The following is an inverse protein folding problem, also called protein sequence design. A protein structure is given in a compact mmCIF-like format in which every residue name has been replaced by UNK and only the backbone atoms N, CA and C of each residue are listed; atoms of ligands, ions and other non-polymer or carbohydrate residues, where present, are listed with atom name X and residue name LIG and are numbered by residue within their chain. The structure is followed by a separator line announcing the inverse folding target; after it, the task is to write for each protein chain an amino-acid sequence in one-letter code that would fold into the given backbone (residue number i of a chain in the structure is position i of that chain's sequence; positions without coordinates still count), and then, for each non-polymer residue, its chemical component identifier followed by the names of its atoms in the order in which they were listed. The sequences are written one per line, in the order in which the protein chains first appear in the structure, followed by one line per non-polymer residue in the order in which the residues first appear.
data_IF_996675675739
#
_entry.id   IF_996675675739
#
_cell.length_a   1.000
_cell.length_b   1.000
_cell.length_c   1.000
_cell.angle_alpha   90.00
_cell.angle_beta   90.00
_cell.angle_gamma   90.00
#
_symmetry.space_group_name_H-M   'P 1'
#
loop_
_entity.id
_entity.type
_entity.pdbx_description
1 polymer ?
#
# COMPACT_ATOMS: atom_id res chain seq x y z
N UNK A 1 -16.37 -42.92 33.22
CA UNK A 1 -15.99 -42.68 32.27
C UNK A 1 -16.47 -41.25 31.96
N UNK A 2 -15.39 -40.42 31.50
CA UNK A 2 -15.38 -39.48 30.59
C UNK A 2 -15.39 -38.19 31.93
N UNK A 3 -15.33 -36.86 31.73
CA UNK A 3 -13.69 -36.42 31.68
C UNK A 3 -13.80 -35.04 31.83
N UNK A 4 -12.43 -34.99 32.39
CA UNK A 4 -12.37 -33.39 32.86
C UNK A 4 -11.43 -32.82 31.76
N UNK A 5 -12.04 -31.64 30.91
CA UNK A 5 -11.37 -30.97 30.08
C UNK A 5 -11.28 -29.25 30.42
N UNK A 6 -10.32 -28.95 31.30
CA UNK A 6 -9.94 -27.22 31.08
C UNK A 6 -9.41 -26.82 29.86
N UNK A 7 -10.09 -25.36 29.75
CA UNK A 7 -9.68 -24.71 28.62
C UNK A 7 -9.17 -23.62 28.94
N UNK A 8 -8.60 -23.12 29.39
CA UNK A 8 -7.25 -21.98 29.39
C UNK A 8 -6.97 -21.45 27.81
N UNK A 9 -6.76 -20.48 28.02
CA UNK A 9 -6.12 -20.06 26.42
C UNK A 9 -6.89 -18.73 25.60
N UNK A 10 -6.40 -17.28 26.04
CA UNK A 10 -6.60 -16.31 24.75
C UNK A 10 -7.60 -15.51 24.68
N UNK A 11 -7.21 -14.52 25.34
CA UNK A 11 -8.14 -12.79 25.08
C UNK A 11 -7.18 -12.78 23.86
N UNK A 12 -8.03 -13.29 22.95
CA UNK A 12 -7.43 -12.74 21.59
C UNK A 12 -8.15 -11.24 21.88
N UNK A 13 -7.11 -10.28 22.14
CA UNK A 13 -7.23 -9.05 21.52
C UNK A 13 -7.86 -9.00 20.59
N UNK A 14 -9.23 -8.37 20.46
CA UNK A 14 -9.71 -8.47 18.64
C UNK A 14 -9.26 -6.87 18.15
N UNK A 15 -8.20 -7.25 17.47
CA UNK A 15 -7.30 -5.69 16.91
C UNK A 15 -8.54 -5.45 16.05
N UNK A 16 -9.10 -3.97 17.01
CA UNK A 16 -9.81 -3.41 16.29
C UNK A 16 -9.75 -2.74 15.11
N UNK A 17 -10.00 -3.37 13.94
CA UNK A 17 -9.51 -2.76 12.41
C UNK A 17 -10.30 -1.93 12.43
N UNK A 18 -9.22 -0.29 12.55
CA UNK A 18 -10.33 0.51 12.30
C UNK A 18 -11.71 0.44 11.22
N UNK A 19 -12.92 0.78 11.65
CA UNK A 19 -13.72 0.48 10.26
C UNK A 19 -13.37 1.78 9.51
N UNK A 20 -13.40 1.03 8.45
CA UNK A 20 -12.98 1.57 6.53
C UNK A 20 -14.22 2.55 6.66
N UNK A 21 -14.19 3.72 6.50
CA UNK A 21 -15.66 4.53 5.90
C UNK A 21 -15.86 5.01 4.10
N UNK A 22 -17.06 4.32 3.86
CA UNK A 22 -16.42 4.66 2.64
C UNK A 22 -16.76 6.29 1.61
N UNK A 23 -17.38 6.92 2.71
CA UNK A 23 -17.26 8.82 2.94
C UNK A 23 -15.94 9.27 3.05
N UNK A 24 -14.82 8.29 2.82
CA UNK A 24 -13.67 9.32 2.65
C UNK A 24 -13.12 8.00 1.46
N UNK A 25 -12.65 8.47 0.67
CA UNK A 25 -12.29 8.30 -1.10
C UNK A 25 -11.33 8.45 -1.66
N UNK A 26 -10.19 8.20 -2.17
CA UNK A 26 -9.50 8.60 -3.28
C UNK A 26 -10.05 8.40 -4.39
N UNK A 27 -10.37 9.74 -5.70
CA UNK A 27 -10.64 9.54 -6.89
C UNK A 27 -9.29 9.39 -7.41
N UNK A 28 -8.01 9.22 -7.18
CA UNK A 28 -6.91 9.70 -7.87
C UNK A 28 -5.71 9.26 -7.10
N UNK A 29 -4.97 8.34 -7.33
CA UNK A 29 -4.76 7.87 -8.14
C UNK A 29 -5.78 6.24 -8.34
N UNK A 30 -6.14 5.72 -9.19
CA UNK A 30 -6.79 4.59 -9.02
C UNK A 30 -6.07 3.23 -8.40
N UNK A 31 -7.27 2.32 -7.95
CA UNK A 31 -6.28 0.85 -7.81
C UNK A 31 -5.45 -0.35 -9.21
N UNK A 32 -4.28 -0.41 -8.34
CA UNK A 32 -3.57 -0.94 -9.75
C UNK A 32 -2.66 -0.12 -10.60
N UNK A 33 -2.86 1.35 -10.41
CA UNK A 33 -2.51 2.44 -11.66
C UNK A 33 -1.01 2.51 -11.27
N UNK A 34 -0.16 2.62 -12.55
CA UNK A 34 1.08 1.72 -12.16
C UNK A 34 1.77 3.45 -12.68
N UNK A 35 3.22 3.58 -12.23
CA UNK A 35 3.72 4.64 -12.04
C UNK A 35 5.05 4.56 -12.16
N UNK A 36 6.55 5.03 -12.37
CA UNK A 36 7.78 4.46 -11.98
C UNK A 36 8.28 5.30 -10.94
N UNK A 37 9.50 4.65 -10.33
CA UNK A 37 10.16 5.59 -9.53
C UNK A 37 10.65 6.70 -10.02
N UNK A 38 10.62 7.44 -9.32
CA UNK A 38 10.83 9.79 -9.25
C UNK A 38 9.31 10.14 -10.06
N UNK A 39 8.31 9.57 -10.09
CA UNK A 39 7.36 9.95 -11.26
C UNK A 39 6.69 10.79 -9.44
N UNK A 40 6.13 11.74 -9.99
CA UNK A 40 5.13 12.25 -9.69
C UNK A 40 3.82 11.89 -9.12
N UNK A 41 3.18 11.72 -8.28
CA UNK A 41 1.87 11.09 -8.29
C UNK A 41 0.71 12.41 -7.44
N UNK A 42 -0.22 12.65 -8.48
CA UNK A 42 -1.23 13.53 -7.88
C UNK A 42 -2.13 12.89 -7.09
N UNK A 43 -2.03 13.63 -6.04
CA UNK A 43 -3.56 12.06 -5.40
C UNK A 43 -4.85 13.49 -5.52
N UNK A 44 -5.71 12.85 -5.19
CA UNK A 44 -7.55 13.64 -5.47
C UNK A 44 -8.24 12.59 -4.64
N UNK A 45 -8.80 12.98 -3.56
CA UNK A 45 -9.59 12.93 -2.65
C UNK A 45 -11.27 13.10 -2.53
N UNK A 46 -12.18 12.61 -2.11
CA UNK A 46 -13.14 12.93 -1.83
C UNK A 46 -13.98 12.58 -0.65
N UNK A 47 -14.39 13.41 0.15
CA UNK A 47 -15.03 13.37 1.31
C UNK A 47 -16.46 13.56 1.28
N UNK A 48 -17.61 12.94 2.16
CA UNK A 48 -19.04 13.37 1.96
C UNK A 48 -19.37 14.16 2.82
N UNK A 49 -20.09 15.12 2.22
CA UNK A 49 -20.21 16.11 3.07
C UNK A 49 -21.13 15.65 4.38
N UNK A 50 -21.75 14.74 4.92
CA UNK A 50 -22.29 13.85 6.00
C UNK A 50 -21.63 14.26 6.78
N UNK A 51 -19.57 14.22 6.43
CA UNK A 51 -18.89 13.77 7.34
C UNK A 51 -18.50 15.10 8.19
N UNK A 52 -18.43 16.04 7.84
CA UNK A 52 -18.29 17.57 8.17
C UNK A 52 -17.09 17.40 8.91
N UNK A 53 -15.96 17.16 7.97
CA UNK A 53 -15.02 16.89 8.19
C UNK A 53 -13.95 18.36 8.20
N UNK A 54 -13.36 18.73 9.23
CA UNK A 54 -12.30 19.40 8.92
C UNK A 54 -10.96 19.92 8.67
N UNK A 55 -10.44 17.97 8.95
CA UNK A 55 -9.29 17.92 8.04
C UNK A 55 -9.19 17.03 7.64
N UNK A 56 -8.48 16.69 6.20
CA UNK A 56 -7.42 15.45 5.58
C UNK A 56 -6.05 14.97 5.68
N UNK A 57 -6.29 13.83 5.22
CA UNK A 57 -4.81 13.17 4.96
C UNK A 57 -4.89 12.03 4.06
N UNK A 58 -3.55 11.46 3.71
CA UNK A 58 -3.18 10.62 2.69
C UNK A 58 -2.27 9.99 3.47
N UNK A 59 -2.33 8.72 4.41
CA UNK A 59 -1.62 7.89 4.70
C UNK A 59 -0.54 7.16 3.71
N UNK A 60 0.70 7.07 3.07
CA UNK A 60 1.59 5.72 2.43
C UNK A 60 2.01 5.08 3.38
N UNK A 61 1.56 3.51 3.03
CA UNK A 61 2.18 2.62 4.14
C UNK A 61 3.92 2.25 3.38
N UNK A 62 4.49 2.70 4.55
CA UNK A 62 5.90 2.67 4.24
C UNK A 62 6.60 4.13 4.00
N UNK A 63 5.97 5.16 3.69
CA UNK A 63 6.75 6.51 3.46
C UNK A 63 6.26 7.01 4.36
N UNK A 64 5.28 7.05 5.24
CA UNK A 64 4.83 8.14 6.45
C UNK A 64 3.13 8.99 5.79
N UNK A 65 2.78 9.75 6.16
CA UNK A 65 2.11 10.56 6.08
C UNK A 65 2.26 11.77 4.57
N UNK A 66 1.14 12.16 3.84
CA UNK A 66 1.12 12.82 2.98
C UNK A 66 0.98 14.13 3.49
N UNK A 67 1.92 15.34 3.15
CA UNK A 67 1.24 16.85 3.40
C UNK A 67 0.15 17.47 2.33
N UNK A 68 -0.81 17.29 2.83
CA UNK A 68 -1.70 18.11 1.72
C UNK A 68 -1.31 19.65 1.10
N UNK A 69 -1.80 19.86 -0.37
CA UNK A 69 -1.80 20.91 -1.09
C UNK A 69 -2.91 21.74 -1.24
N UNK A 70 -4.38 21.39 -0.58
CA UNK A 70 -5.12 21.43 -0.80
C UNK A 70 -6.42 20.78 0.25
N UNK A 71 -7.37 21.48 0.94
CA UNK A 71 -8.72 20.43 1.52
C UNK A 71 -9.95 21.56 1.48
N UNK A 72 -10.90 21.30 1.15
CA UNK A 72 -12.10 22.31 0.80
C UNK A 72 -13.26 21.67 1.72
N UNK A 73 -12.89 20.90 2.70
CA UNK A 73 -13.89 20.28 3.40
C UNK A 73 -14.65 19.16 2.48
N UNK A 74 -14.59 19.08 1.81
CA UNK A 74 -15.36 17.99 0.82
C UNK A 74 -14.52 17.23 -0.21
N UNK A 75 -13.47 17.98 -0.44
CA UNK A 75 -12.64 17.25 -1.29
C UNK A 75 -10.90 17.94 -0.64
N UNK A 76 -9.98 17.04 -1.18
CA UNK A 76 -8.52 17.52 -0.55
C UNK A 76 -7.87 16.45 -2.05
N UNK A 77 -6.69 17.72 -1.76
CA UNK A 77 -5.88 17.26 -2.98
C UNK A 77 -4.26 17.08 -2.06
N UNK A 78 -3.31 16.47 -2.48
CA UNK A 78 -1.78 15.94 -2.49
C UNK A 78 -1.21 15.65 -3.47
N UNK A 79 0.16 16.09 -3.28
CA UNK A 79 1.19 15.71 -4.44
C UNK A 79 2.52 14.99 -3.89
N UNK A 80 3.30 14.06 -4.21
CA UNK A 80 4.23 13.40 -3.69
C UNK A 80 5.06 13.20 -4.95
N UNK A 81 6.41 12.53 -4.34
CA UNK A 81 7.07 11.70 -5.73
C UNK A 81 7.64 10.81 -4.81
N UNK A 82 7.75 9.61 -6.23
CA UNK A 82 8.06 8.20 -5.50
C UNK A 82 9.68 8.54 -5.48
N UNK A 83 10.33 7.88 -4.15
CA UNK A 83 11.70 7.80 -4.29
C UNK A 83 12.39 6.94 -5.22
N UNK A 84 12.84 7.53 -6.08
CA UNK A 84 13.59 6.86 -6.95
C UNK A 84 14.37 5.35 -6.76
N UNK A 85 14.58 4.98 -5.78
CA UNK A 85 15.06 3.82 -4.90
C UNK A 85 14.10 3.00 -4.71
N UNK A 86 12.83 3.32 -5.18
CA UNK A 86 11.56 2.80 -4.59
C UNK A 86 11.04 1.59 -5.99
N UNK A 87 10.95 0.23 -5.72
CA UNK A 87 9.99 -0.13 -6.64
C UNK A 87 9.29 -1.02 -5.34
N UNK A 88 8.01 -1.65 -6.25
CA UNK A 88 6.73 -2.62 -5.85
C UNK A 88 5.28 -1.80 -5.05
N UNK A 89 4.55 -2.61 -4.27
CA UNK A 89 3.20 -1.99 -4.45
C UNK A 89 3.60 -0.62 -3.25
N UNK A 90 2.97 0.15 -3.31
CA UNK A 90 3.16 1.51 -2.59
C UNK A 90 1.22 1.88 -2.51
N UNK A 91 0.94 1.52 -1.11
CA UNK A 91 -0.58 1.54 -0.42
C UNK A 91 -0.91 2.96 -0.11
N UNK A 92 -1.75 3.37 -0.43
CA UNK A 92 -2.46 4.85 0.10
C UNK A 92 -4.25 4.81 0.77
N UNK A 93 -3.49 5.11 2.37
CA UNK A 93 -5.06 5.31 2.81
C UNK A 93 -5.62 6.85 3.05
N UNK A 94 -6.56 7.26 2.52
CA UNK A 94 -6.91 8.58 2.72
C UNK A 94 -7.62 8.84 4.07
N UNK A 95 -7.54 9.52 5.14
CA UNK A 95 -8.07 10.12 6.18
C UNK A 95 -8.79 11.67 6.31
N UNK A 96 -9.50 11.45 6.91
CA UNK A 96 -10.97 12.74 7.09
C UNK A 96 -10.37 12.61 8.84
N UNK A 97 -10.74 13.78 9.14
CA UNK A 97 -10.81 14.37 10.81
C UNK A 97 -12.01 15.15 11.01
N UNK A 98 -13.50 14.53 11.31
CA UNK A 98 -14.18 15.11 12.30
C UNK A 98 -15.07 14.99 13.39
N UNK A 99 -13.98 15.23 13.89
CA UNK A 99 -13.70 15.12 15.36
C UNK A 99 -13.00 13.53 16.17
N UNK A 100 -13.13 13.19 15.22
CA UNK A 100 -12.43 12.04 15.35
C UNK A 100 -11.53 11.39 13.75
N UNK A 101 -10.58 10.52 13.96
CA UNK A 101 -9.91 9.97 12.57
C UNK A 101 -10.86 9.56 12.13
N UNK A 102 -11.07 9.63 11.07
CA UNK A 102 -11.92 8.71 9.90
C UNK A 102 -11.33 8.11 8.59
N UNK A 103 -11.09 6.36 8.40
CA UNK A 103 -10.00 6.08 7.61
C UNK A 103 -11.01 5.63 6.33
N UNK A 104 -10.75 6.11 4.90
CA UNK A 104 -11.06 5.28 3.67
C UNK A 104 -10.39 4.53 3.15
N UNK A 105 -11.33 3.57 2.14
CA UNK A 105 -10.24 2.32 2.18
C UNK A 105 -9.04 2.90 1.23
N UNK A 106 -8.45 1.80 1.34
CA UNK A 106 -7.10 1.45 0.92
C UNK A 106 -7.18 1.56 -0.55
N UNK A 107 -5.74 2.41 -1.31
CA UNK A 107 -5.73 2.53 -2.81
C UNK A 107 -3.82 1.81 -2.81
N UNK A 108 -4.24 0.51 -3.52
CA UNK A 108 -2.61 0.28 -4.01
C UNK A 108 -2.28 0.49 -5.61
N UNK A 109 -0.84 1.48 -5.56
CA UNK A 109 -0.42 2.01 -6.77
C UNK A 109 0.82 0.43 -7.13
N UNK A 110 0.99 0.34 -8.50
CA UNK A 110 1.79 -0.38 -8.58
C UNK A 110 3.32 0.90 -9.40
N UNK A 111 4.31 0.17 -8.62
CA UNK A 111 5.50 0.92 -8.87
C UNK A 111 6.22 0.65 -9.35
N UNK A 112 7.20 0.26 -10.87
CA UNK A 112 7.95 -0.45 -11.42
C UNK A 112 8.71 0.85 -12.77
N UNK A 113 9.87 0.37 -12.24
CA UNK A 113 10.73 0.89 -12.86
C UNK A 113 10.65 0.78 -14.85
N UNK A 114 10.78 1.81 -15.74
CA UNK A 114 10.21 1.89 -16.87
C UNK A 114 11.58 1.24 -17.51
N UNK A 115 12.80 1.01 -17.32
CA UNK A 115 14.02 0.13 -18.37
C UNK A 115 13.84 -0.78 -17.79
N UNK A 116 14.57 -1.76 -18.40
CA UNK A 116 15.03 -3.02 -17.83
C UNK A 116 16.11 -3.08 -16.86
N UNK A 117 16.42 -3.97 -16.26
CA UNK A 117 17.12 -4.51 -15.11
C UNK A 117 18.20 -4.89 -16.00
N UNK A 118 19.32 -3.99 -15.46
CA UNK A 118 20.91 -4.33 -15.97
C UNK A 118 21.55 -5.56 -15.54
N UNK A 119 20.85 -5.69 -14.51
CA UNK A 119 21.64 -7.52 -13.83
C UNK A 119 20.11 -8.27 -13.13
N UNK A 120 20.23 -9.16 -13.64
CA UNK A 120 19.42 -10.39 -13.02
C UNK A 120 19.77 -11.53 -12.52
N UNK A 121 19.86 -11.28 -10.91
CA UNK A 121 20.29 -12.42 -10.04
C UNK A 121 19.28 -13.97 -9.59
N UNK A 122 19.43 -14.76 -9.26
CA UNK A 122 18.07 -15.94 -8.73
C UNK A 122 18.43 -15.75 -7.43
N UNK A 123 17.38 -15.39 -6.81
CA UNK A 123 16.90 -15.12 -5.75
C UNK A 123 16.71 -17.13 -4.78
N UNK A 124 16.66 -18.07 -5.55
CA UNK A 124 17.01 -19.09 -4.83
C UNK A 124 18.15 -20.29 -5.96
N UNK A 125 19.46 -19.63 -5.22
CA UNK A 125 20.81 -20.27 -5.77
C UNK A 125 20.73 -21.39 -5.55
N UNK A 126 19.63 -22.17 -4.75
CA UNK A 126 20.14 -23.62 -5.08
C UNK A 126 19.11 -24.61 -5.25
N UNK A 127 18.76 -23.90 -6.01
CA UNK A 127 17.71 -24.30 -7.42
C UNK A 127 18.47 -24.97 -8.24
N UNK A 128 19.02 -26.99 -7.59
CA UNK A 128 19.48 -27.82 -8.97
C UNK A 128 18.44 -28.60 -9.42
N UNK A 129 18.09 -28.22 -10.48
CA UNK A 129 17.01 -29.24 -11.62
C UNK A 129 17.59 -30.53 -11.49
N UNK A 130 16.69 -31.15 -10.67
CA UNK A 130 16.81 -32.77 -10.62
C UNK A 130 16.23 -33.08 -11.94
N UNK A 131 16.80 -33.70 -13.24
CA UNK A 131 16.03 -35.13 -14.72
C UNK A 131 15.35 -35.24 -13.76
N UNK A 132 14.17 -34.88 -14.25
CA UNK A 132 12.88 -35.76 -14.10
C UNK A 132 11.19 -35.01 -13.11
N UNK A 133 11.56 -34.02 -12.67
CA UNK A 133 10.63 -33.29 -12.29
C UNK A 133 9.70 -32.10 -13.03
N UNK A 134 8.58 -32.07 -12.76
CA UNK A 134 7.70 -30.72 -13.79
C UNK A 134 7.97 -29.61 -13.61
N UNK A 135 8.03 -28.58 -14.67
CA UNK A 135 8.97 -27.40 -15.05
C UNK A 135 8.72 -26.50 -13.21
N UNK A 136 9.85 -25.98 -12.75
CA UNK A 136 9.90 -25.41 -11.87
C UNK A 136 10.21 -24.13 -12.01
N UNK A 137 9.70 -23.16 -11.24
CA UNK A 137 9.34 -21.49 -11.36
C UNK A 137 10.74 -21.24 -10.54
N UNK A 138 11.85 -20.69 -11.76
CA UNK A 138 12.85 -19.77 -11.10
C UNK A 138 12.55 -18.22 -10.78
N UNK A 139 12.79 -18.11 -9.37
CA UNK A 139 12.72 -16.80 -8.82
C UNK A 139 13.90 -15.98 -9.25
N UNK A 140 13.90 -14.53 -9.89
CA UNK A 140 14.98 -14.03 -10.21
C UNK A 140 14.49 -12.34 -9.69
N UNK A 141 15.56 -11.86 -9.26
CA UNK A 141 15.46 -10.36 -8.96
C UNK A 141 16.45 -9.35 -9.89
N UNK A 142 15.98 -8.34 -10.12
CA UNK A 142 16.69 -7.46 -11.21
C UNK A 142 16.75 -6.26 -10.95
N UNK A 143 18.28 -5.61 -10.70
CA UNK A 143 19.44 -4.67 -10.57
C UNK A 143 18.99 -3.30 -11.16
N UNK A 144 18.51 -2.21 -11.18
CA UNK A 144 18.32 -1.18 -12.03
C UNK A 144 19.52 -0.20 -12.14
N UNK A 145 19.54 0.69 -12.99
CA UNK A 145 20.48 1.24 -13.13
C UNK A 145 20.70 2.19 -11.55
N UNK A 146 19.53 2.74 -11.20
CA UNK A 146 19.21 3.68 -10.13
C UNK A 146 19.16 2.98 -9.01
N UNK A 147 19.43 1.79 -8.70
CA UNK A 147 20.28 0.79 -7.25
C UNK A 147 18.53 0.35 -6.82
N UNK A 148 17.96 0.12 -7.75
CA UNK A 148 16.48 -0.71 -7.50
C UNK A 148 15.98 -1.81 -7.71
N UNK A 149 15.71 -2.46 -6.65
CA UNK A 149 15.96 -4.03 -6.59
C UNK A 149 14.56 -4.82 -6.37
#
# INVERSE_FOLDING_TARGET
MLAVLLASGGSVLATTASAVDPRVRLISPAEGQQFAPGDKVSVVGEIAPSLQATDAGVGLRGLGGLTLTGFAGTGFVASFVIPEFYAGPLTLQPEAYAGRTVLGPTVTIKVRPRTPPIELSVINRHNYPALAQPPERLAVKGLYANGVE
#
